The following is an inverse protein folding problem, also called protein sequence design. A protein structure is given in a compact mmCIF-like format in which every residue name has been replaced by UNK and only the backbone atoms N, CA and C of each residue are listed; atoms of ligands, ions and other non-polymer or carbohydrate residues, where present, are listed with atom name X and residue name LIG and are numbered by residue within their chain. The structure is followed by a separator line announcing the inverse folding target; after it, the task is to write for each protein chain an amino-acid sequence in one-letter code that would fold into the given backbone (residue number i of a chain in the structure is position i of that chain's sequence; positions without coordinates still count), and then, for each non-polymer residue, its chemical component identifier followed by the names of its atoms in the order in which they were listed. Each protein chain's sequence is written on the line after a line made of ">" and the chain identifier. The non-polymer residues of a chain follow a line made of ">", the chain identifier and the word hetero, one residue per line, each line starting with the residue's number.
data_IF_987898960929
#
_entry.id   IF_987898960929
#
_cell.length_a   1.000
_cell.length_b   1.000
_cell.length_c   1.000
_cell.angle_alpha   90.00
_cell.angle_beta   90.00
_cell.angle_gamma   90.00
#
_symmetry.space_group_name_H-M   'P 1'
#
loop_
_entity.id
_entity.type
_entity.pdbx_description
1 polymer ?
#
# COMPACT_ATOMS: atom_id res chain seq x y z
N UNK A 1 44.02 2.29 -14.82
CA UNK A 1 42.81 1.58 -15.87
C UNK A 1 41.98 2.57 -15.06
N UNK A 2 41.63 3.75 -14.74
CA UNK A 2 40.78 4.69 -14.29
C UNK A 2 40.14 5.86 -14.83
N UNK A 3 39.86 5.79 -16.55
CA UNK A 3 39.88 6.84 -17.49
C UNK A 3 38.27 6.26 -18.18
N UNK A 4 37.92 5.63 -18.42
CA UNK A 4 36.73 5.17 -19.25
C UNK A 4 35.21 5.11 -18.41
N UNK A 5 35.25 5.52 -17.08
CA UNK A 5 34.18 5.17 -16.44
C UNK A 5 33.56 7.00 -16.73
N UNK A 6 33.96 7.56 -16.73
CA UNK A 6 33.40 9.06 -16.49
C UNK A 6 33.00 9.55 -17.80
N UNK A 7 33.50 8.88 -19.42
CA UNK A 7 33.06 9.38 -20.66
C UNK A 7 31.50 9.54 -20.71
N UNK A 8 31.65 7.73 -19.71
CA UNK A 8 29.78 7.69 -19.95
C UNK A 8 28.83 8.48 -19.32
N UNK A 9 29.35 9.32 -18.04
CA UNK A 9 28.37 10.45 -17.65
C UNK A 9 28.10 11.52 -18.58
N UNK A 10 28.93 12.13 -19.65
CA UNK A 10 29.20 13.25 -20.25
C UNK A 10 28.40 12.90 -21.31
N UNK A 11 28.54 11.82 -22.01
CA UNK A 11 27.56 11.66 -23.44
C UNK A 11 25.98 11.39 -22.88
N UNK A 12 25.54 10.85 -21.67
CA UNK A 12 24.17 10.28 -21.19
C UNK A 12 23.78 12.21 -20.53
N UNK A 13 24.52 13.25 -20.37
CA UNK A 13 24.06 14.63 -20.12
C UNK A 13 24.32 15.28 -21.37
N UNK A 14 25.08 15.20 -22.21
CA UNK A 14 24.86 15.68 -23.52
C UNK A 14 23.78 15.51 -24.65
N UNK A 15 23.12 14.37 -24.13
CA UNK A 15 22.07 13.17 -25.09
C UNK A 15 20.84 14.20 -24.03
N UNK A 16 21.00 13.97 -22.95
CA UNK A 16 20.03 14.43 -22.21
C UNK A 16 19.71 16.00 -22.45
N UNK A 17 20.38 17.05 -22.67
CA UNK A 17 20.70 18.34 -22.91
C UNK A 17 20.21 18.42 -24.34
N UNK A 18 20.95 17.91 -25.37
CA UNK A 18 20.28 18.15 -26.46
C UNK A 18 18.76 17.75 -26.91
N UNK A 19 17.99 16.31 -26.19
CA UNK A 19 16.42 15.92 -26.15
C UNK A 19 15.77 17.18 -25.32
N UNK A 20 16.26 17.76 -24.29
CA UNK A 20 15.73 18.49 -24.00
C UNK A 20 15.09 20.28 -24.83
N UNK A 21 16.84 20.28 -25.70
CA UNK A 21 16.65 21.42 -26.42
C UNK A 21 15.67 20.88 -27.87
N UNK A 22 15.71 19.95 -28.22
CA UNK A 22 14.71 19.72 -28.89
C UNK A 22 13.01 19.33 -28.81
N UNK A 23 12.76 19.16 -27.19
CA UNK A 23 11.47 19.30 -27.15
C UNK A 23 11.76 20.56 -26.87
N UNK A 24 11.88 21.83 -26.45
CA UNK A 24 11.89 23.08 -26.26
C UNK A 24 11.37 23.53 -27.91
N UNK A 25 11.37 23.33 -29.06
CA UNK A 25 11.81 22.89 -30.32
C UNK A 25 10.20 22.54 -30.86
N UNK A 26 9.75 22.07 -30.20
CA UNK A 26 8.44 21.37 -30.38
C UNK A 26 8.22 19.95 -31.05
N UNK A 27 9.79 19.35 -31.29
CA UNK A 27 10.22 18.29 -31.96
C UNK A 27 10.32 16.94 -30.74
N UNK A 28 9.12 16.77 -29.80
CA UNK A 28 9.53 15.61 -29.06
C UNK A 28 9.11 14.60 -29.30
N UNK A 29 10.30 13.91 -29.38
CA UNK A 29 10.29 12.21 -29.38
C UNK A 29 9.96 11.58 -28.46
N UNK A 30 8.47 11.09 -29.07
CA UNK A 30 7.46 9.98 -27.92
C UNK A 30 8.49 8.95 -27.79
N UNK A 31 8.86 9.10 -26.61
CA UNK A 31 9.61 7.56 -26.04
C UNK A 31 8.15 6.59 -25.86
N UNK A 32 9.23 5.51 -26.91
CA UNK A 32 8.43 4.34 -26.88
C UNK A 32 8.72 3.93 -25.41
N UNK A 33 7.77 3.36 -24.68
CA UNK A 33 7.26 2.94 -23.57
C UNK A 33 8.17 1.63 -22.76
N UNK A 34 8.50 1.07 -24.03
CA UNK A 34 9.94 0.27 -24.19
C UNK A 34 11.26 0.79 -23.58
N UNK A 35 11.46 2.04 -24.38
CA UNK A 35 12.50 2.59 -23.76
C UNK A 35 13.04 3.10 -22.56
N UNK A 36 11.78 3.41 -21.86
CA UNK A 36 11.70 3.71 -20.40
C UNK A 36 11.80 2.80 -19.89
N UNK A 37 11.06 1.84 -20.37
CA UNK A 37 11.50 0.35 -19.46
C UNK A 37 12.91 0.29 -19.54
N UNK A 38 13.73 0.02 -20.64
CA UNK A 38 15.20 -0.44 -20.86
C UNK A 38 15.70 0.56 -20.02
N UNK A 39 16.06 2.12 -19.73
CA UNK A 39 16.34 2.95 -18.86
C UNK A 39 16.36 2.63 -17.25
N UNK A 40 14.69 2.11 -17.00
CA UNK A 40 14.31 1.82 -15.55
C UNK A 40 15.35 0.47 -14.68
N UNK A 41 15.49 -0.31 -16.04
CA UNK A 41 15.94 -1.81 -15.87
C UNK A 41 17.57 -1.57 -15.77
N UNK A 42 18.35 -0.74 -15.88
CA UNK A 42 19.95 -1.14 -16.35
C UNK A 42 20.09 -0.58 -14.81
N UNK A 43 20.17 -1.69 -13.49
CA UNK A 43 20.91 -2.08 -12.40
C UNK A 43 20.32 -1.87 -11.09
N UNK A 44 18.90 -1.87 -11.06
CA UNK A 44 18.22 -2.30 -10.05
C UNK A 44 17.79 -3.82 -9.74
N UNK A 45 17.43 -4.27 -8.84
CA UNK A 45 16.74 -5.82 -8.65
C UNK A 45 15.49 -5.48 -9.17
N UNK A 46 15.19 -5.94 -9.94
CA UNK A 46 13.61 -5.75 -10.27
C UNK A 46 12.64 -6.86 -9.70
N UNK A 47 12.43 -6.10 -8.25
CA UNK A 47 11.32 -6.52 -7.05
C UNK A 47 9.87 -6.61 -7.86
N UNK A 48 9.34 -7.84 -8.23
CA UNK A 48 7.39 -7.99 -8.93
C UNK A 48 6.91 -7.18 -8.48
N UNK A 49 6.14 -6.34 -9.16
CA UNK A 49 5.13 -4.96 -8.94
C UNK A 49 4.22 -5.91 -7.27
N UNK A 50 3.83 -7.20 -7.25
CA UNK A 50 3.19 -7.42 -6.34
C UNK A 50 3.68 -7.71 -4.76
N UNK A 51 4.73 -7.42 -5.16
CA UNK A 51 5.50 -7.88 -3.78
C UNK A 51 5.81 -6.53 -3.31
N UNK A 52 5.26 -5.20 -4.16
CA UNK A 52 5.69 -4.07 -3.65
C UNK A 52 4.36 -3.67 -3.27
N UNK A 53 3.52 -3.76 -3.59
CA UNK A 53 2.30 -3.87 -2.97
C UNK A 53 2.08 -4.63 -2.31
N UNK A 54 1.96 -5.39 -1.35
CA UNK A 54 2.03 -6.26 -0.47
C UNK A 54 2.96 -5.76 0.82
N UNK A 55 4.31 -5.53 0.26
CA UNK A 55 4.88 -4.63 1.49
C UNK A 55 4.65 -3.49 2.03
N UNK A 56 3.92 -2.38 1.04
CA UNK A 56 2.91 -0.91 1.01
C UNK A 56 2.01 -1.18 2.39
N UNK A 57 1.22 -2.49 1.53
CA UNK A 57 -0.18 -3.27 2.50
C UNK A 57 0.01 -3.27 4.11
N UNK A 58 1.57 -3.66 4.17
CA UNK A 58 1.76 -4.20 5.59
C UNK A 58 2.44 -3.36 6.48
N UNK A 59 3.46 -2.14 5.53
CA UNK A 59 4.27 -2.09 6.46
C UNK A 59 3.29 -0.30 6.81
N UNK A 60 2.60 0.01 5.87
CA UNK A 60 1.99 1.45 6.18
C UNK A 60 1.07 1.19 7.52
N UNK A 61 0.04 -0.16 7.77
CA UNK A 61 -0.83 -0.42 8.64
C UNK A 61 0.21 -0.62 10.23
N UNK A 62 1.43 -1.33 9.88
CA UNK A 62 2.27 -1.70 11.07
C UNK A 62 3.27 -0.42 11.60
N UNK A 63 3.42 0.87 10.71
CA UNK A 63 3.92 2.16 10.78
C UNK A 63 2.97 2.99 11.43
N UNK A 64 1.94 3.01 11.01
CA UNK A 64 0.38 4.03 11.79
C UNK A 64 0.03 3.14 13.56
N UNK A 65 0.13 1.68 13.35
CA UNK A 65 0.54 1.18 14.78
C UNK A 65 1.50 1.40 15.90
N UNK A 66 2.27 1.24 15.18
CA UNK A 66 3.68 1.88 16.14
C UNK A 66 3.76 3.22 16.25
N UNK A 67 3.18 4.55 15.28
CA UNK A 67 3.01 6.08 15.39
C UNK A 67 2.03 5.74 16.82
N UNK A 68 1.07 5.32 16.86
CA UNK A 68 -0.35 5.37 17.80
C UNK A 68 0.29 5.27 18.71
N UNK A 69 1.08 3.70 18.94
CA UNK A 69 0.99 3.08 20.23
C UNK A 69 2.14 3.67 21.28
N UNK A 70 3.41 4.27 20.44
CA UNK A 70 3.78 4.93 20.84
C UNK A 70 3.56 6.53 21.72
N UNK A 71 3.01 7.20 20.18
CA UNK A 71 2.79 8.40 20.27
C UNK A 71 1.10 8.98 21.27
N UNK A 72 0.17 7.78 21.48
CA UNK A 72 -0.74 8.08 21.51
C UNK A 72 -1.52 7.06 22.95
N UNK A 73 -0.25 6.05 22.95
CA UNK A 73 -1.00 5.09 23.91
C UNK A 73 -0.91 5.43 25.05
N UNK A 74 -0.04 6.38 26.04
CA UNK A 74 -0.26 7.04 27.28
C UNK A 74 -1.38 7.64 27.83
N UNK A 75 -2.38 8.45 26.44
CA UNK A 75 -3.26 9.42 27.00
C UNK A 75 -4.78 8.31 26.61
N UNK A 76 -5.04 7.31 25.97
CA UNK A 76 -5.80 6.89 25.57
C UNK A 76 -5.95 5.53 26.55
N UNK A 77 -7.43 5.55 27.69
CA UNK A 77 -7.67 4.65 28.30
C UNK A 77 -8.75 3.77 27.65
N UNK A 78 -9.86 4.54 26.66
CA UNK A 78 -10.75 3.36 26.17
C UNK A 78 -10.17 2.58 24.94
N UNK A 79 -10.76 0.98 24.88
CA UNK A 79 -10.35 0.32 23.64
C UNK A 79 -11.15 1.07 22.59
N UNK A 80 -12.19 1.58 22.65
CA UNK A 80 -13.38 1.94 21.63
C UNK A 80 -12.13 3.57 21.11
N UNK A 81 -12.07 4.10 21.62
CA UNK A 81 -11.41 5.36 21.32
C UNK A 81 -9.99 5.22 20.89
N UNK A 82 -9.34 4.13 21.64
CA UNK A 82 -8.20 3.74 20.58
C UNK A 82 -8.77 3.11 19.08
N UNK A 83 -9.30 1.86 18.87
CA UNK A 83 -10.09 1.41 17.60
C UNK A 83 -10.25 3.06 16.82
N UNK A 84 -10.95 3.39 17.33
CA UNK A 84 -11.86 4.46 16.84
C UNK A 84 -10.78 5.21 15.87
N UNK A 85 -9.50 6.36 16.80
CA UNK A 85 -8.17 6.57 16.32
C UNK A 85 -7.17 6.12 15.49
N UNK A 86 -7.07 5.09 15.55
CA UNK A 86 -6.13 4.18 14.58
C UNK A 86 -7.53 4.03 13.48
N UNK A 87 -8.83 3.51 13.41
CA UNK A 87 -9.34 3.27 11.84
C UNK A 87 -9.51 4.48 11.25
N UNK A 88 -9.45 6.14 11.92
CA UNK A 88 -9.23 6.98 10.99
C UNK A 88 -7.62 7.64 10.40
N UNK A 89 -6.84 6.93 11.59
CA UNK A 89 -5.78 7.63 11.17
C UNK A 89 -4.99 6.86 9.57
N UNK A 90 -5.48 5.23 9.69
CA UNK A 90 -5.06 4.38 9.10
C UNK A 90 -5.54 4.23 7.63
N UNK A 91 -7.27 4.89 7.65
CA UNK A 91 -7.90 5.56 6.62
C UNK A 91 -7.40 6.48 5.96
N UNK A 92 -6.98 7.60 6.55
CA UNK A 92 -6.22 8.91 5.85
C UNK A 92 -5.04 8.81 5.53
N UNK A 93 -4.04 7.81 6.04
CA UNK A 93 -2.86 7.40 5.37
C UNK A 93 -3.23 6.33 4.31
N UNK A 94 -4.10 5.70 4.64
CA UNK A 94 -4.35 4.88 2.82
C UNK A 94 -4.94 5.31 1.92
N UNK A 95 -5.49 6.64 1.97
CA UNK A 95 -6.17 7.33 0.70
C UNK A 95 -5.38 8.60 0.48
N UNK A 96 -4.73 8.88 1.20
CA UNK A 96 -3.96 10.11 0.81
C UNK A 96 -2.03 9.66 0.95
N UNK A 97 -2.02 8.05 1.39
CA UNK A 97 -0.14 8.23 0.63
C UNK A 97 -0.53 6.26 0.70
N UNK A 98 -0.85 5.55 1.06
CA UNK A 98 -0.93 4.36 0.09
C UNK A 98 -1.37 4.03 -1.03
N UNK A 99 -2.76 4.69 -1.42
CA UNK A 99 -3.00 4.39 -2.70
C UNK A 99 -2.43 5.48 -3.57
N UNK A 100 -1.89 6.23 -3.65
CA UNK A 100 -1.59 7.44 -4.38
C UNK A 100 0.01 6.71 -4.68
N UNK A 101 0.78 5.63 -3.67
CA UNK A 101 2.07 5.26 -3.47
C UNK A 101 2.38 4.48 -4.05
N UNK A 102 0.72 3.44 -4.55
CA UNK A 102 0.25 2.13 -5.46
C UNK A 102 0.25 2.48 -6.53
N UNK A 103 -0.26 3.76 -6.75
CA UNK A 103 -0.24 4.26 -7.96
C UNK A 103 0.40 5.10 -8.85
N UNK A 104 1.61 5.75 -7.98
CA UNK A 104 2.86 5.66 -8.42
C UNK A 104 3.91 4.86 -8.59
N UNK A 105 3.68 3.59 -8.28
CA UNK A 105 4.62 2.19 -9.01
C UNK A 105 3.54 2.16 -9.98
N UNK A 106 2.87 2.05 -10.62
CA UNK A 106 2.00 1.15 -11.71
C UNK A 106 3.06 1.53 -12.77
N UNK A 107 3.16 1.16 -13.87
CA UNK A 107 3.48 0.22 -15.31
C UNK A 107 2.57 0.71 -16.05
N UNK A 108 1.23 0.51 -16.12
CA UNK A 108 0.53 0.79 -17.31
C UNK A 108 -0.84 1.54 -16.11
N UNK A 109 -1.54 2.38 -16.31
CA UNK A 109 -2.32 3.16 -15.58
C UNK A 109 -3.86 2.11 -15.24
N UNK A 110 -3.95 1.92 -14.37
CA UNK A 110 -4.88 1.10 -13.33
C UNK A 110 -4.75 -0.07 -13.13
N UNK A 111 -3.41 -0.62 -13.04
CA UNK A 111 -2.95 -2.21 -13.57
C UNK A 111 -3.39 -2.51 -11.91
N UNK A 112 -3.20 -1.36 -10.67
CA UNK A 112 -2.91 -1.59 -9.68
C UNK A 112 -4.54 -1.15 -8.92
N UNK A 113 -5.14 -1.07 -9.63
CA UNK A 113 -6.90 -0.94 -9.28
C UNK A 113 -7.68 -1.95 -8.90
N UNK A 114 -7.31 -3.11 -9.21
CA UNK A 114 -7.47 -4.75 -8.78
C UNK A 114 -7.31 -4.63 -7.19
N UNK A 115 -5.66 -3.99 -6.62
CA UNK A 115 -5.37 -4.07 -4.83
C UNK A 115 -6.52 -3.17 -4.36
N UNK A 116 -7.28 -1.85 -4.63
CA UNK A 116 -7.42 -1.39 -3.73
C UNK A 116 -8.72 -1.53 -3.82
N UNK A 117 -9.44 -1.25 -2.85
CA UNK A 117 -10.71 -1.02 -2.25
C UNK A 117 -11.58 -0.18 -2.67
N UNK A 118 -11.48 1.19 -2.66
CA UNK A 118 -11.72 2.33 -3.70
C UNK A 118 -11.05 2.96 -4.10
N UNK A 119 -10.59 2.78 -5.61
CA UNK A 119 -9.84 2.74 -6.77
C UNK A 119 -10.24 4.30 -7.26
N UNK A 120 -10.77 5.04 -7.11
CA UNK A 120 -11.72 6.29 -7.80
C UNK A 120 -10.99 7.44 -6.84
N UNK A 121 -10.83 8.60 -7.37
CA UNK A 121 -10.65 9.47 -6.56
C UNK A 121 -11.66 10.42 -5.76
N UNK A 122 -11.66 11.22 -5.16
CA UNK A 122 -12.77 11.80 -4.28
C UNK A 122 -12.94 12.03 -3.23
N UNK A 123 -13.88 12.91 -2.78
CA UNK A 123 -14.31 12.48 -1.29
C UNK A 123 -15.01 11.66 -0.60
N UNK A 124 -16.18 10.84 -1.52
CA UNK A 124 -16.58 9.65 -1.60
C UNK A 124 -15.80 8.41 -1.24
N UNK A 125 -14.90 8.40 -1.82
CA UNK A 125 -14.00 7.65 -1.85
C UNK A 125 -13.23 7.82 -0.87
N UNK A 126 -12.70 9.10 -0.18
CA UNK A 126 -11.59 9.43 0.60
C UNK A 126 -12.66 8.53 2.19
N UNK A 127 -13.90 9.09 2.20
CA UNK A 127 -14.95 8.75 3.46
C UNK A 127 -14.74 7.07 3.21
N UNK A 128 -15.13 6.44 2.26
CA UNK A 128 -15.76 4.99 1.95
C UNK A 128 -14.74 4.40 2.74
N UNK A 129 -12.43 4.86 2.35
CA UNK A 129 -11.57 4.15 2.77
C UNK A 129 -11.61 4.59 4.45
N UNK A 130 -11.85 4.97 5.01
CA UNK A 130 -12.03 5.47 5.95
C UNK A 130 -12.70 5.07 6.82
N UNK A 131 -14.34 4.51 6.40
CA UNK A 131 -15.29 3.49 7.12
C UNK A 131 -14.82 2.37 6.93
N UNK A 132 -13.89 1.47 5.78
CA UNK A 132 -13.05 0.83 5.53
C UNK A 132 -12.29 -0.05 6.14
N UNK A 133 -11.18 1.34 6.52
CA UNK A 133 -9.98 1.44 7.51
C UNK A 133 -10.65 1.14 8.84
N UNK A 134 -11.44 1.37 9.78
CA UNK A 134 -12.14 1.30 10.77
C UNK A 134 -13.09 -0.33 10.94
N UNK A 135 -13.69 -0.56 9.56
CA UNK A 135 -13.88 -2.15 9.64
C UNK A 135 -12.12 -3.00 9.35
N UNK A 136 -11.49 -2.79 8.77
CA UNK A 136 -10.22 -3.53 9.04
C UNK A 136 -9.55 -3.53 10.66
N UNK A 137 -9.57 -2.44 11.34
CA UNK A 137 -8.95 -2.50 12.45
C UNK A 137 -9.83 -2.98 13.73
N UNK A 138 -10.93 -3.13 13.30
CA UNK A 138 -11.96 -3.75 14.32
C UNK A 138 -11.94 -5.25 14.12
N UNK A 139 -11.75 -5.86 12.64
CA UNK A 139 -11.56 -7.46 12.12
C UNK A 139 -10.12 -7.96 13.10
N UNK A 140 -8.94 -6.82 12.35
CA UNK A 140 -7.86 -7.22 13.48
C UNK A 140 -7.58 -7.58 14.95
N UNK A 141 -8.20 -6.08 15.63
CA UNK A 141 -8.76 -6.67 16.78
C UNK A 141 -9.16 -7.38 17.63
N UNK A 142 -10.58 -7.93 16.95
CA UNK A 142 -11.49 -9.25 17.09
C UNK A 142 -9.76 -10.68 16.79
N UNK A 143 -9.36 -10.44 15.25
CA UNK A 143 -8.41 -11.62 15.47
C UNK A 143 -7.40 -12.22 16.75
N UNK A 144 -6.97 -10.99 16.89
CA UNK A 144 -5.93 -10.73 18.28
C UNK A 144 -6.83 -11.16 19.52
N UNK A 145 -7.78 -10.69 19.68
CA UNK A 145 -8.42 -10.94 21.64
C UNK A 145 -8.78 -12.34 21.21
N UNK A 146 -9.18 -13.06 20.21
CA UNK A 146 -9.08 -14.44 19.85
C UNK A 146 -8.75 -15.36 19.78
N UNK A 147 -7.58 -14.82 19.52
CA UNK A 147 -5.61 -15.33 19.70
C UNK A 147 -4.73 -15.06 21.08
N UNK A 148 -5.54 -14.35 21.78
CA UNK A 148 -5.07 -14.22 23.15
C UNK A 148 -5.55 -14.90 24.00
N UNK A 149 -7.09 -14.91 23.56
CA UNK A 149 -7.81 -15.71 24.57
C UNK A 149 -7.85 -17.57 24.59
N UNK A 150 -7.39 -17.78 23.47
CA UNK A 150 -6.74 -19.28 23.12
C UNK A 150 -5.57 -19.40 23.85
N UNK A 151 -4.71 -18.21 23.48
CA UNK A 151 -2.91 -18.53 24.44
C UNK A 151 -2.99 -18.30 26.14
N UNK A 152 -4.04 -18.09 26.26
CA UNK A 152 -4.18 -17.67 27.51
C UNK A 152 -4.75 -19.00 28.48
N UNK A 153 -6.12 -19.55 27.92
CA UNK A 153 -6.51 -20.47 27.99
C UNK A 153 -5.39 -22.03 28.02
N UNK A 154 -4.47 -22.12 27.29
CA UNK A 154 -3.53 -22.76 27.54
C UNK A 154 -2.49 -22.97 28.11
N UNK A 155 -2.03 -21.42 28.31
CA UNK A 155 -0.86 -21.01 29.20
C UNK A 155 -1.31 -21.28 30.62
N UNK A 156 -2.65 -20.69 30.88
CA UNK A 156 -3.10 -20.52 32.00
C UNK A 156 -2.57 -18.85 32.78
N UNK A 157 -1.67 -18.46 32.08
CA UNK A 157 -1.21 -17.04 32.71
C UNK A 157 -1.78 -15.90 32.09
N UNK A 158 -2.44 -14.90 32.70
CA UNK A 158 -3.43 -13.69 32.50
C UNK A 158 -2.59 -12.83 32.16
N UNK A 159 -1.02 -12.83 32.68
CA UNK A 159 0.06 -11.62 32.52
C UNK A 159 0.72 -11.78 31.16
N UNK A 160 -0.21 -12.48 30.32
CA UNK A 160 0.64 -12.16 28.90
C UNK A 160 0.03 -11.19 27.88
N UNK A 161 1.27 -10.44 27.24
CA UNK A 161 1.05 -9.41 26.93
C UNK A 161 0.12 -9.87 25.61
N UNK A 162 -1.37 -8.88 24.90
CA UNK A 162 -1.80 -9.33 23.92
C UNK A 162 -0.62 -8.91 22.50
N UNK A 163 -0.76 -9.80 22.18
CA UNK A 163 0.15 -10.00 20.85
C UNK A 163 -0.57 -9.02 20.23
N UNK A 164 -1.69 -8.16 20.22
CA UNK A 164 -1.81 -7.47 19.79
C UNK A 164 -1.15 -6.03 19.25
N UNK A 165 -0.35 -5.95 19.93
CA UNK A 165 0.53 -4.45 20.47
C UNK A 165 1.97 -4.14 19.41
N UNK A 166 2.14 -5.72 18.70
CA UNK A 166 3.15 -6.15 17.87
C UNK A 166 3.07 -5.32 16.72
N UNK A 167 3.68 -4.25 16.17
CA UNK A 167 3.42 -3.19 14.87
C UNK A 167 3.65 -4.24 13.69
N UNK A 168 4.66 -5.14 13.29
CA UNK A 168 4.85 -6.27 12.69
C UNK A 168 3.35 -6.87 11.69
N UNK A 169 3.10 -8.09 13.09
CA UNK A 169 2.00 -8.70 13.17
C UNK A 169 0.46 -7.94 13.18
N UNK A 170 0.36 -6.69 13.21
CA UNK A 170 -0.29 -6.06 12.94
C UNK A 170 -0.48 -5.42 11.90
N UNK A 171 0.65 -5.19 11.16
CA UNK A 171 0.59 -4.63 9.33
C UNK A 171 0.42 -6.10 8.74
N UNK A 172 0.84 -7.40 9.09
CA UNK A 172 0.75 -8.40 8.43
C UNK A 172 -0.78 -8.99 8.10
N UNK A 173 -1.86 -8.83 9.54
CA UNK A 173 -3.25 -8.71 9.72
C UNK A 173 -3.94 -7.93 9.21
N UNK A 174 -3.61 -6.77 9.34
CA UNK A 174 -4.50 -5.59 8.19
C UNK A 174 -4.04 -5.99 6.84
N UNK A 175 -2.91 -6.28 6.30
CA UNK A 175 -2.69 -6.77 4.86
C UNK A 175 -3.91 -7.95 4.63
N UNK A 176 -3.78 -9.12 5.22
CA UNK A 176 -4.88 -10.35 5.05
C UNK A 176 -6.13 -9.86 4.75
N UNK A 177 -6.78 -9.14 5.69
CA UNK A 177 -7.89 -8.69 5.62
C UNK A 177 -8.28 -7.88 4.63
N UNK A 178 -7.45 -6.93 4.23
CA UNK A 178 -7.37 -5.70 3.05
C UNK A 178 -7.24 -6.98 1.92
N UNK A 179 -6.42 -7.64 1.65
CA UNK A 179 -6.49 -8.70 0.59
C UNK A 179 -7.96 -9.69 0.33
N UNK A 180 -8.21 -10.03 1.47
CA UNK A 180 -9.16 -10.72 1.80
C UNK A 180 -10.67 -10.05 1.32
N UNK A 181 -11.26 -8.97 1.55
CA UNK A 181 -11.98 -8.20 1.59
C UNK A 181 -11.93 -7.68 -0.39
N UNK A 182 -10.52 -7.20 -0.98
CA UNK A 182 -9.95 -7.44 -2.22
C UNK A 182 -10.63 -7.70 -3.05
N UNK A 183 -10.00 -8.92 -2.79
CA UNK A 183 -10.45 -10.66 -3.44
C UNK A 183 -11.92 -11.07 -3.83
N UNK A 184 -12.72 -10.09 -2.64
CA UNK A 184 -14.03 -10.37 -2.29
C UNK A 184 -14.91 -9.22 -3.00
N UNK A 185 -14.19 -8.22 -3.38
CA UNK A 185 -14.38 -7.24 -4.23
C UNK A 185 -14.35 -7.65 -5.19
N UNK A 186 -13.66 -8.34 -6.09
CA UNK A 186 -12.89 -8.71 -7.78
C UNK A 186 -14.11 -9.65 -7.74
N UNK A 187 -14.10 -10.49 -7.02
CA UNK A 187 -14.63 -12.08 -7.60
C UNK A 187 -16.41 -11.73 -7.55
N UNK A 188 -17.15 -10.45 -6.74
CA UNK A 188 -18.06 -9.98 -6.90
C UNK A 188 -18.28 -9.22 -8.64
N UNK A 189 -17.19 -8.25 -8.91
CA UNK A 189 -17.26 -7.65 -10.08
C UNK A 189 -17.24 -8.24 -11.38
N UNK A 190 -16.72 -9.63 -11.04
CA UNK A 190 -16.49 -10.40 -11.81
C UNK A 190 -17.83 -11.42 -12.53
N UNK A 191 -18.29 -11.78 -11.33
CA UNK A 191 -19.60 -12.37 -10.98
C UNK A 191 -20.71 -11.51 -11.93
N UNK A 192 -20.74 -9.94 -11.62
CA UNK A 192 -21.89 -9.38 -12.24
C UNK A 192 -21.65 -8.68 -13.44
N UNK A 193 -20.02 -8.65 -14.02
CA UNK A 193 -19.65 -8.43 -15.52
C UNK A 193 -20.10 -9.56 -16.03
N UNK A 194 -19.67 -11.10 -15.67
CA UNK A 194 -20.07 -11.99 -16.02
C UNK A 194 -21.65 -12.27 -16.73
N UNK A 195 -22.19 -12.34 -15.27
CA UNK A 195 -23.89 -11.99 -15.45
C UNK A 195 -24.75 -10.86 -16.81
N UNK A 196 -23.71 -10.06 -16.95
CA UNK A 196 -24.59 -8.95 -17.82
C UNK A 196 -24.15 -8.95 -19.18
N UNK A 197 -23.03 -9.70 -19.61
CA UNK A 197 -22.15 -10.29 -20.34
C UNK A 197 -23.37 -11.04 -21.66
N UNK A 198 -24.10 -12.12 -20.38
CA UNK A 198 -24.95 -13.45 -20.73
C UNK A 198 -26.80 -12.80 -20.85
N UNK A 199 -27.06 -11.62 -20.68
CA UNK A 199 -28.14 -11.00 -20.80
C UNK A 199 -28.17 -10.39 -21.92
#
# INVERSE_FOLDING_TARGET
>A
MSKKKDNRNYELKSDAVERLLKAEAGDVPEYSQEELKKYRSKGSIQIPQTVKVLFLKAWFPGAVCYFILWGLGMYVYSLVDMLFIMGIVLGMATDLLTNNVIRFIETTPGENDRWLMFPKKGMISFFLNLVYAMMLVTCVYFLYSGINMVIVGIIGNPDTVPLGVEPILYGVFCMGFDLLFVGCKNLIKQIVSDAMDKA
#
